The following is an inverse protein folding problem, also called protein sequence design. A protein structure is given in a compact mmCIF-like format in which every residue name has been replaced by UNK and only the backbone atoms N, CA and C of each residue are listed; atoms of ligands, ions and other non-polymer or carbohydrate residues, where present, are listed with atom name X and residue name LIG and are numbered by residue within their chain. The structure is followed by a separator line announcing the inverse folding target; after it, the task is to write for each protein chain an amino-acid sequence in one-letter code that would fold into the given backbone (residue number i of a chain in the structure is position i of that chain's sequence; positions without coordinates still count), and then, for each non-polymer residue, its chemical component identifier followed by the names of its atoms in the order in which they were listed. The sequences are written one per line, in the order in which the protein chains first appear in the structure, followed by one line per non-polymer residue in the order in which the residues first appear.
data_IF_665507734912
#
_entry.id   IF_665507734912
#
_cell.length_a   1.000
_cell.length_b   1.000
_cell.length_c   1.000
_cell.angle_alpha   90.00
_cell.angle_beta   90.00
_cell.angle_gamma   90.00
#
_symmetry.space_group_name_H-M   'P 1'
#
loop_
_entity.id
_entity.type
_entity.pdbx_description
1 polymer ?
#
# COMPACT_ATOMS: atom_id res chain seq x y z
N UNK A 1 -11.62 2.61 -25.69
CA UNK A 1 -11.84 0.99 -25.38
C UNK A 1 -13.19 0.91 -24.85
N UNK A 2 -13.90 0.27 -26.50
CA UNK A 2 -15.03 -0.27 -25.90
C UNK A 2 -15.43 -1.90 -26.11
N UNK A 3 -15.93 -1.84 -25.02
CA UNK A 3 -16.53 -3.65 -25.14
C UNK A 3 -16.85 -4.25 -23.53
N UNK A 4 -16.28 -3.77 -22.54
CA UNK A 4 -16.27 -3.95 -20.89
C UNK A 4 -17.46 -3.51 -20.47
N UNK A 5 -19.05 -4.81 -20.45
CA UNK A 5 -20.04 -3.96 -19.44
C UNK A 5 -20.08 -3.74 -18.10
N UNK A 6 -18.83 -4.18 -17.55
CA UNK A 6 -18.53 -4.05 -16.21
C UNK A 6 -19.43 -4.72 -15.71
N UNK A 7 -19.51 -5.28 -16.02
CA UNK A 7 -20.41 -6.72 -15.68
C UNK A 7 -19.46 -8.49 -15.54
N UNK A 8 -19.23 -8.63 -16.85
CA UNK A 8 -17.91 -9.44 -16.99
C UNK A 8 -16.77 -9.76 -16.29
N UNK A 9 -16.16 -8.96 -16.05
CA UNK A 9 -15.29 -8.55 -15.36
C UNK A 9 -15.20 -9.04 -13.94
N UNK A 10 -16.43 -9.13 -13.26
CA UNK A 10 -16.38 -9.80 -11.80
C UNK A 10 -16.23 -11.13 -11.86
N UNK A 11 -17.06 -11.95 -13.36
CA UNK A 11 -16.88 -13.04 -12.84
C UNK A 11 -14.99 -13.55 -13.18
N UNK A 12 -14.57 -12.75 -14.25
CA UNK A 12 -13.09 -12.90 -14.52
C UNK A 12 -12.02 -12.94 -13.26
N UNK A 13 -12.46 -11.51 -12.46
CA UNK A 13 -12.05 -11.16 -11.33
C UNK A 13 -12.02 -12.61 -10.17
N UNK A 14 -13.32 -13.37 -10.32
CA UNK A 14 -13.82 -14.63 -9.42
C UNK A 14 -12.75 -15.67 -9.49
N UNK A 15 -13.26 -15.90 -10.95
CA UNK A 15 -11.58 -17.10 -11.82
C UNK A 15 -10.36 -17.07 -11.56
N UNK A 16 -9.88 -15.56 -11.44
CA UNK A 16 -8.48 -15.39 -10.94
C UNK A 16 -8.20 -15.97 -9.41
N UNK A 17 -9.35 -15.01 -8.57
CA UNK A 17 -9.20 -15.24 -7.03
C UNK A 17 -9.14 -16.89 -6.93
N UNK A 18 -10.33 -17.62 -7.44
CA UNK A 18 -10.06 -19.39 -7.33
C UNK A 18 -8.74 -20.36 -8.01
N UNK A 19 -8.38 -19.77 -8.83
CA UNK A 19 -7.07 -20.43 -9.35
C UNK A 19 -6.02 -20.12 -8.11
N UNK A 20 -6.08 -19.13 -7.90
CA UNK A 20 -4.92 -18.52 -6.94
C UNK A 20 -5.14 -18.89 -5.45
N UNK A 21 -6.71 -19.36 -4.82
CA UNK A 21 -7.05 -20.24 -4.32
C UNK A 21 -6.61 -21.38 -3.88
N UNK A 22 -7.13 -22.41 -5.27
CA UNK A 22 -6.98 -23.75 -5.33
C UNK A 22 -5.63 -24.01 -5.53
N UNK A 23 -4.86 -23.46 -5.98
CA UNK A 23 -2.88 -23.26 -5.90
C UNK A 23 -2.53 -23.67 -4.24
N UNK A 24 -2.75 -22.63 -3.69
CA UNK A 24 -2.70 -22.43 -2.06
C UNK A 24 -2.70 -23.42 -1.24
N UNK A 25 -4.27 -24.02 -1.32
CA UNK A 25 -4.54 -24.77 -0.32
C UNK A 25 -5.28 -26.11 -1.44
N UNK A 26 -4.57 -27.18 -1.68
CA UNK A 26 -4.50 -28.40 -1.86
C UNK A 26 -5.79 -28.82 -2.18
N UNK A 27 -6.42 -28.41 -3.34
CA UNK A 27 -7.77 -29.14 -3.43
C UNK A 27 -8.79 -28.83 -2.66
N UNK A 28 -9.16 -27.81 -1.86
CA UNK A 28 -10.43 -27.62 -1.00
C UNK A 28 -11.33 -26.58 -1.70
N UNK A 29 -11.63 -27.18 -3.13
CA UNK A 29 -12.81 -25.61 -3.63
C UNK A 29 -13.74 -25.47 -3.14
N UNK A 30 -14.58 -26.34 -2.10
CA UNK A 30 -15.34 -26.21 -1.89
C UNK A 30 -15.89 -24.92 -0.35
N UNK A 31 -14.67 -24.44 0.01
CA UNK A 31 -14.57 -23.22 1.21
C UNK A 31 -14.00 -22.40 0.38
N UNK A 32 -14.58 -22.28 -0.80
CA UNK A 32 -13.88 -21.14 -1.61
C UNK A 32 -15.22 -20.14 -1.75
N UNK A 33 -15.65 -18.84 -0.97
CA UNK A 33 -15.99 -17.74 -1.04
C UNK A 33 -16.30 -17.28 -2.55
N UNK A 34 -17.42 -17.05 -3.31
CA UNK A 34 -17.25 -16.08 -4.23
C UNK A 34 -16.70 -14.69 -3.86
N UNK A 35 -16.13 -14.16 -4.94
CA UNK A 35 -15.68 -12.25 -4.25
C UNK A 35 -16.65 -11.74 -4.23
N UNK A 36 -18.10 -11.91 -5.30
CA UNK A 36 -18.86 -11.06 -4.89
C UNK A 36 -18.95 -10.81 -3.50
N UNK A 37 -19.78 -12.02 -2.66
CA UNK A 37 -19.51 -12.78 -1.52
C UNK A 37 -18.83 -12.45 -0.37
N UNK A 38 -18.06 -11.74 -0.79
CA UNK A 38 -16.75 -11.59 0.21
C UNK A 38 -16.49 -10.58 0.15
N UNK A 39 -16.72 -9.71 -0.49
CA UNK A 39 -17.12 -7.77 -0.56
C UNK A 39 -18.37 -7.52 0.30
N UNK A 40 -19.70 -7.91 -0.25
CA UNK A 40 -20.76 -8.16 0.56
C UNK A 40 -20.83 -8.79 2.05
N UNK A 41 -19.99 -9.49 2.84
CA UNK A 41 -19.63 -10.18 3.57
C UNK A 41 -20.35 -9.10 4.95
N UNK A 42 -19.75 -8.03 5.13
CA UNK A 42 -20.53 -6.95 6.19
C UNK A 42 -21.54 -6.59 5.59
N UNK A 43 -22.39 -6.68 4.64
CA UNK A 43 -24.34 -6.09 4.17
C UNK A 43 -24.85 -6.36 4.13
N UNK A 44 -25.26 -8.03 4.75
CA UNK A 44 -25.96 -8.84 4.94
C UNK A 44 -26.76 -8.56 5.98
N UNK A 45 -26.41 -7.67 6.64
CA UNK A 45 -27.43 -7.03 8.04
C UNK A 45 -29.00 -6.61 7.00
N UNK A 46 -29.80 -6.30 7.19
CA UNK A 46 -31.26 -5.95 6.86
C UNK A 46 -31.20 -4.37 7.72
N UNK A 47 -30.51 -4.23 8.60
CA UNK A 47 -30.30 -2.89 9.13
C UNK A 47 -29.01 -1.85 8.44
N UNK A 48 -28.15 -2.63 8.11
CA UNK A 48 -27.03 -1.61 6.76
C UNK A 48 -27.60 -1.07 5.63
N UNK A 49 -26.86 -0.02 5.66
CA UNK A 49 -27.34 1.49 5.02
C UNK A 49 -27.43 0.56 3.16
N UNK A 50 -26.26 -0.30 3.12
CA UNK A 50 -26.17 -0.65 1.29
C UNK A 50 -26.65 -2.39 1.84
N UNK A 51 -27.95 -2.56 2.48
CA UNK A 51 -28.94 -3.44 2.18
C UNK A 51 -29.46 -3.70 1.02
N UNK A 52 -30.37 -2.52 0.99
CA UNK A 52 -31.03 -2.23 -0.40
C UNK A 52 -30.75 -2.82 -1.96
N UNK A 53 -28.93 -1.97 -1.76
CA UNK A 53 -27.81 -2.20 -2.55
C UNK A 53 -27.58 -3.82 -2.73
N UNK A 54 -27.45 -4.50 -1.68
CA UNK A 54 -27.46 -6.07 -2.06
C UNK A 54 -28.66 -6.66 -2.37
N UNK A 55 -29.61 -6.82 -2.82
CA UNK A 55 -30.96 -7.42 -2.95
C UNK A 55 -30.90 -6.78 -4.18
N UNK A 56 -30.55 -6.37 -4.82
CA UNK A 56 -30.78 -5.63 -6.64
C UNK A 56 -29.45 -6.43 -7.14
N UNK A 57 -30.23 -7.52 -7.63
CA UNK A 57 -28.94 -8.87 -8.15
C UNK A 57 -27.81 -8.70 -9.19
N UNK A 58 -27.86 -7.37 -9.75
CA UNK A 58 -26.57 -7.62 -10.92
C UNK A 58 -26.01 -6.25 -10.24
N UNK A 59 -24.83 -6.35 -10.24
CA UNK A 59 -23.62 -5.68 -9.77
C UNK A 59 -22.85 -5.25 -10.76
N UNK A 60 -22.58 -4.26 -11.15
CA UNK A 60 -21.44 -3.68 -12.19
C UNK A 60 -20.59 -3.32 -11.08
N UNK A 61 -19.27 -3.31 -12.03
CA UNK A 61 -17.74 -3.35 -10.88
C UNK A 61 -17.92 -2.05 -10.38
N UNK A 62 -17.99 -0.91 -10.52
CA UNK A 62 -17.54 0.02 -10.17
C UNK A 62 -18.45 0.20 -8.67
N UNK A 63 -19.77 -0.19 -8.65
CA UNK A 63 -20.31 -0.25 -6.77
C UNK A 63 -19.78 -1.37 -6.48
N UNK A 64 -19.38 -2.61 -6.64
CA UNK A 64 -18.11 -3.31 -6.04
C UNK A 64 -17.11 -2.36 -4.96
N UNK A 65 -16.54 -1.74 -6.54
CA UNK A 65 -14.97 -1.12 -5.87
C UNK A 65 -15.91 -0.54 -4.83
N UNK A 66 -17.11 0.41 -4.78
CA UNK A 66 -17.13 1.02 -3.21
C UNK A 66 -17.20 0.56 -2.07
N UNK A 67 -17.84 -0.90 -2.41
CA UNK A 67 -17.75 -1.98 -1.25
C UNK A 67 -16.42 -2.78 -0.99
N UNK A 68 -15.48 -2.54 -1.98
CA UNK A 68 -14.31 -3.12 -1.81
C UNK A 68 -13.76 -2.74 -0.44
N UNK A 69 -13.38 -3.52 0.77
CA UNK A 69 -12.16 -3.05 1.91
C UNK A 69 -10.97 -2.82 0.92
N UNK A 70 -10.35 -2.38 1.49
CA UNK A 70 -8.63 -2.16 0.96
C UNK A 70 -8.20 -3.12 0.59
N UNK A 71 -7.90 -4.19 1.42
CA UNK A 71 -6.97 -5.17 1.00
C UNK A 71 -8.30 -5.93 -0.11
N UNK A 72 -9.27 -6.10 -0.20
CA UNK A 72 -10.04 -6.37 -1.73
C UNK A 72 -9.66 -5.60 -2.58
N UNK A 73 -9.29 -4.11 -2.27
CA UNK A 73 -9.37 -3.00 -3.88
C UNK A 73 -7.89 -3.61 -4.32
N UNK A 74 -7.04 -3.96 -3.40
CA UNK A 74 -5.17 -4.18 -3.72
C UNK A 74 -5.22 -5.58 -4.33
N UNK A 75 -6.30 -6.11 -4.33
CA UNK A 75 -6.98 -7.78 -5.01
C UNK A 75 -6.90 -7.43 -5.97
N UNK A 76 -7.76 -6.89 -6.23
CA UNK A 76 -8.14 -6.34 -7.78
C UNK A 76 -7.56 -6.11 -8.74
N UNK A 77 -6.68 -4.89 -8.20
CA UNK A 77 -5.61 -3.95 -8.78
C UNK A 77 -4.47 -5.52 -9.18
N UNK A 78 -4.42 -6.15 -8.15
CA UNK A 78 -3.43 -7.20 -8.96
C UNK A 78 -3.59 -8.31 -9.80
N UNK A 79 -5.18 -8.48 -9.95
CA UNK A 79 -5.61 -9.84 -10.84
C UNK A 79 -5.66 -8.38 -12.29
N UNK A 80 -5.93 -7.36 -12.06
CA UNK A 80 -5.72 -6.36 -13.53
C UNK A 80 -4.04 -6.35 -13.99
N UNK A 81 -3.89 -6.15 -13.17
CA UNK A 81 -2.07 -6.17 -13.55
C UNK A 81 -1.55 -7.41 -14.04
N UNK A 82 -2.02 -8.18 -13.53
CA UNK A 82 -1.53 -9.73 -13.80
C UNK A 82 -1.78 -10.30 -14.76
N UNK A 83 -3.18 -10.78 -15.01
CA UNK A 83 -4.01 -10.52 -16.59
C UNK A 83 -3.67 -9.69 -17.50
N UNK A 84 -3.08 -8.90 -17.59
CA UNK A 84 -2.77 -7.53 -18.56
C UNK A 84 -3.73 -6.67 -19.01
N UNK A 85 -4.61 -6.83 -17.99
CA UNK A 85 -5.99 -5.67 -18.28
C UNK A 85 -5.42 -4.39 -18.21
N UNK A 86 -5.31 -3.98 -19.33
CA UNK A 86 -4.93 -2.36 -19.10
C UNK A 86 -3.74 -2.46 -18.88
N UNK A 87 -2.45 -1.90 -20.11
CA UNK A 87 -1.00 -1.67 -19.52
C UNK A 87 -0.84 -0.22 -18.78
N UNK A 88 -1.44 0.06 -17.46
CA UNK A 88 -1.23 1.46 -17.09
C UNK A 88 -0.09 1.39 -16.50
N UNK A 89 1.10 2.00 -16.26
CA UNK A 89 2.02 2.51 -15.58
C UNK A 89 1.23 2.91 -14.18
N UNK A 90 0.53 3.32 -14.53
CA UNK A 90 0.01 3.81 -12.69
C UNK A 90 -0.19 2.68 -11.89
N UNK A 91 -1.51 1.64 -12.47
CA UNK A 91 -2.13 0.62 -11.76
C UNK A 91 -0.86 0.08 -11.55
N UNK A 92 0.28 -0.21 -12.43
CA UNK A 92 1.95 -0.77 -12.11
C UNK A 92 2.19 -0.65 -10.71
N UNK A 93 2.00 0.79 -10.61
CA UNK A 93 2.44 1.68 -9.03
C UNK A 93 1.64 0.90 -8.19
N UNK A 94 -0.01 1.18 -8.30
CA UNK A 94 -0.61 0.57 -7.06
C UNK A 94 -0.16 -0.58 -6.70
N UNK A 95 -0.33 -1.36 -7.84
CA UNK A 95 -0.19 -2.70 -7.53
C UNK A 95 1.26 -2.97 -6.63
N UNK A 96 2.12 -2.68 -6.95
CA UNK A 96 3.64 -2.80 -6.10
C UNK A 96 3.26 -2.40 -4.92
N UNK A 97 2.67 -1.26 -4.48
CA UNK A 97 3.11 -0.23 -3.45
C UNK A 97 1.57 -0.43 -2.60
N UNK A 98 0.67 -0.36 -2.95
CA UNK A 98 -0.79 0.00 -2.48
C UNK A 98 -0.66 -0.82 -0.98
N UNK A 99 -0.67 -2.16 -0.91
CA UNK A 99 -0.28 -3.14 0.32
C UNK A 99 0.34 -2.53 1.12
N UNK A 100 1.33 -1.83 1.05
CA UNK A 100 1.97 -1.41 2.29
C UNK A 100 1.53 -0.37 3.03
N UNK A 101 0.78 0.89 1.78
CA UNK A 101 0.46 1.78 2.81
C UNK A 101 -1.21 1.46 3.44
N UNK A 102 -1.32 0.07 3.69
CA UNK A 102 -2.26 -0.59 4.33
C UNK A 102 -2.05 -0.68 5.96
N UNK A 103 -0.49 -1.04 5.95
CA UNK A 103 0.25 -1.35 7.10
C UNK A 103 -0.16 0.03 7.47
N UNK A 104 0.35 1.27 7.50
CA UNK A 104 0.60 2.88 7.84
C UNK A 104 -1.50 3.19 8.37
N UNK A 105 -2.09 2.67 7.31
CA UNK A 105 -3.36 3.11 7.64
C UNK A 105 -4.14 2.67 8.83
N UNK A 106 -4.01 0.68 8.82
CA UNK A 106 -4.08 -0.03 9.74
C UNK A 106 -3.41 0.23 11.27
N UNK A 107 -2.48 0.69 11.19
CA UNK A 107 -1.68 1.35 12.21
C UNK A 107 -2.41 2.46 12.51
N UNK A 108 -2.61 3.64 12.21
CA UNK A 108 -2.99 5.01 12.41
C UNK A 108 -4.73 4.51 12.89
N UNK A 109 -5.19 3.44 12.22
CA UNK A 109 -6.73 3.25 13.00
C UNK A 109 -6.58 2.63 14.88
N UNK A 110 -5.59 2.09 14.66
CA UNK A 110 -5.06 1.32 16.08
C UNK A 110 -4.42 1.91 16.77
N UNK A 111 -3.80 3.19 15.96
CA UNK A 111 -3.24 4.04 16.96
C UNK A 111 -1.57 3.48 17.78
N UNK A 112 -1.29 2.42 16.54
CA UNK A 112 -0.07 1.53 16.43
C UNK A 112 1.09 2.55 16.75
N UNK A 113 1.77 2.57 17.32
CA UNK A 113 3.50 3.41 17.61
C UNK A 113 4.17 2.94 15.93
N UNK A 114 4.00 4.43 15.44
CA UNK A 114 4.68 3.99 13.99
C UNK A 114 6.47 4.36 14.23
N UNK A 115 7.24 4.71 15.18
CA UNK A 115 8.44 5.21 15.10
C UNK A 115 9.01 4.07 16.04
N UNK A 116 8.54 2.64 16.37
CA UNK A 116 9.06 1.69 16.59
C UNK A 116 9.71 1.15 16.23
N UNK A 117 11.45 0.63 16.61
CA UNK A 117 12.25 -0.51 15.72
C UNK A 117 12.44 0.66 14.35
N UNK A 118 11.88 1.69 14.10
CA UNK A 118 12.57 2.22 13.02
C UNK A 118 14.39 2.63 12.31
N UNK A 119 14.89 2.24 13.60
CA UNK A 119 16.61 2.28 13.35
C UNK A 119 17.05 0.96 13.29
N UNK A 120 16.39 -0.42 13.45
CA UNK A 120 16.60 -1.36 12.47
C UNK A 120 16.65 -1.74 11.31
N UNK A 121 17.80 -1.62 10.58
CA UNK A 121 18.37 -2.09 8.86
C UNK A 121 17.82 -3.55 8.90
N UNK A 122 18.22 -4.31 7.48
CA UNK A 122 17.65 -5.40 7.23
C UNK A 122 16.77 -5.85 7.56
N UNK A 123 15.83 -5.89 8.03
CA UNK A 123 15.07 -6.00 8.34
C UNK A 123 14.46 -7.33 7.30
N UNK A 124 14.21 -6.99 5.80
CA UNK A 124 14.16 -8.10 4.87
C UNK A 124 14.48 -8.93 5.29
N UNK A 125 15.88 -9.15 5.67
CA UNK A 125 17.08 -9.91 5.77
C UNK A 125 17.05 -11.05 6.65
N UNK A 126 16.35 -10.49 7.81
CA UNK A 126 16.15 -11.11 9.13
C UNK A 126 15.40 -12.43 8.91
N UNK A 127 14.38 -12.01 8.23
CA UNK A 127 13.10 -13.10 8.04
C UNK A 127 13.91 -14.44 7.07
N UNK A 128 14.52 -14.17 5.97
CA UNK A 128 15.15 -15.36 4.98
C UNK A 128 16.45 -15.75 5.70
N UNK A 129 16.55 -16.53 6.58
CA UNK A 129 17.48 -17.35 7.46
C UNK A 129 18.57 -18.39 6.59
N UNK A 130 18.04 -18.61 5.22
CA UNK A 130 18.40 -19.75 4.93
C UNK A 130 20.09 -18.92 3.80
N UNK A 131 21.15 -19.39 4.22
CA UNK A 131 21.88 -19.26 3.28
C UNK A 131 22.43 -18.68 1.49
N UNK A 132 21.43 -19.17 1.24
CA UNK A 132 21.48 -19.10 -0.54
C UNK A 132 19.98 -18.31 -1.32
N UNK A 133 19.57 -17.00 -0.23
CA UNK A 133 18.41 -16.85 -0.76
C UNK A 133 19.17 -14.83 -0.97
N UNK A 134 18.99 -14.55 -2.36
CA UNK A 134 19.35 -13.13 -2.85
C UNK A 134 19.00 -12.36 -1.68
N UNK A 135 19.65 -11.47 -0.91
CA UNK A 135 19.22 -9.65 -0.20
C UNK A 135 17.75 -9.58 -0.67
N UNK A 136 16.73 -9.41 0.02
CA UNK A 136 15.36 -9.00 -0.29
C UNK A 136 15.61 -7.06 -0.10
N UNK A 137 15.33 -6.74 -1.23
CA UNK A 137 15.71 -5.12 -1.30
C UNK A 137 14.52 -5.19 -2.16
N UNK A 138 13.95 -3.58 -1.51
CA UNK A 138 13.36 -2.54 -2.08
C UNK A 138 13.07 -2.39 -3.57
N UNK A 139 12.20 -2.48 -3.51
CA UNK A 139 11.87 -2.32 -5.32
C UNK A 139 12.07 -1.29 -5.84
N UNK A 140 12.34 -1.08 -6.84
CA UNK A 140 13.48 -0.12 -8.19
C UNK A 140 13.27 1.06 -7.96
N UNK A 141 11.67 0.85 -7.98
CA UNK A 141 10.96 2.82 -8.74
C UNK A 141 10.72 3.53 -6.90
N UNK A 142 10.65 2.36 -5.74
CA UNK A 142 10.42 3.26 -4.65
C UNK A 142 12.04 3.57 -4.35
N UNK A 143 13.04 3.04 -5.03
CA UNK A 143 14.64 3.59 -4.36
C UNK A 143 14.91 5.06 -5.44
N UNK A 144 14.32 4.94 -6.39
CA UNK A 144 14.24 6.24 -7.37
C UNK A 144 13.40 7.00 -7.01
N UNK A 145 12.45 6.75 -5.96
CA UNK A 145 11.52 7.56 -5.57
C UNK A 145 12.19 8.30 -4.13
N UNK A 146 12.98 7.92 -3.14
CA UNK A 146 13.07 8.35 -2.16
C UNK A 146 14.86 8.95 -2.24
N UNK A 147 15.52 8.58 -3.29
CA UNK A 147 16.55 9.60 -3.54
C UNK A 147 16.33 11.04 -3.87
N UNK A 148 17.32 11.68 -2.62
CA UNK A 148 17.06 12.94 -2.31
C UNK A 148 18.40 13.72 -2.06
N UNK A 149 18.44 14.99 -2.09
CA UNK A 149 19.78 15.47 -1.99
C UNK A 149 20.33 15.28 -0.37
N UNK A 150 19.47 15.37 0.55
CA UNK A 150 19.70 15.07 1.78
C UNK A 150 20.86 13.68 1.85
N UNK A 151 20.83 12.71 1.15
CA UNK A 151 20.97 11.53 1.92
C UNK A 151 22.04 10.86 0.25
N UNK A 152 23.13 9.83 0.61
CA UNK A 152 23.73 9.11 -0.54
C UNK A 152 22.39 7.90 -0.83
N UNK A 153 22.46 8.19 -2.13
CA UNK A 153 21.46 6.97 -3.04
C UNK A 153 21.69 5.22 -1.68
N UNK A 154 22.96 4.96 -1.62
CA UNK A 154 22.98 3.88 -0.98
C UNK A 154 22.60 4.09 0.69
N UNK A 155 22.82 4.79 1.50
CA UNK A 155 21.98 4.93 2.39
C UNK A 155 20.53 5.36 2.50
N UNK A 156 19.80 5.58 1.72
CA UNK A 156 18.63 6.13 1.16
C UNK A 156 17.74 4.36 1.18
N UNK A 157 18.67 3.71 0.40
CA UNK A 157 18.51 2.02 0.14
C UNK A 157 18.55 1.28 1.07
N UNK A 158 19.16 1.59 2.04
CA UNK A 158 19.58 0.94 3.35
C UNK A 158 18.61 1.45 4.51
N UNK A 159 18.03 2.66 4.49
CA UNK A 159 16.90 2.62 5.22
C UNK A 159 15.59 2.33 4.89
N UNK A 160 15.21 2.31 3.45
CA UNK A 160 13.85 1.60 3.56
C UNK A 160 13.73 0.08 3.20
N UNK A 161 15.00 -0.58 3.99
CA UNK A 161 15.14 -2.02 4.13
C UNK A 161 14.41 -2.10 5.43
N UNK A 162 14.18 -1.24 6.18
CA UNK A 162 13.18 -0.96 7.58
C UNK A 162 11.15 -0.89 6.93
N UNK A 163 10.92 -1.82 7.60
CA UNK A 163 9.10 -1.89 7.11
C UNK A 163 8.30 -0.82 7.59
N UNK A 164 8.65 -0.21 8.54
CA UNK A 164 8.27 1.04 8.90
C UNK A 164 8.38 2.16 8.17
N UNK A 165 9.73 2.20 7.80
CA UNK A 165 10.07 3.25 6.70
C UNK A 165 9.64 3.09 5.31
N UNK A 166 9.94 1.45 5.13
CA UNK A 166 9.46 1.40 3.64
C UNK A 166 7.92 1.93 3.19
N UNK A 167 7.02 1.42 4.43
CA UNK A 167 6.14 1.67 4.21
C UNK A 167 5.53 3.06 4.21
N UNK A 168 5.86 4.06 4.90
CA UNK A 168 5.82 5.29 5.12
C UNK A 168 6.48 5.81 3.96
N UNK A 169 7.40 5.24 3.16
CA UNK A 169 7.89 5.76 2.00
C UNK A 169 6.81 5.43 1.00
N UNK A 170 6.03 4.19 1.04
CA UNK A 170 5.07 3.61 -0.29
C UNK A 170 3.98 4.64 0.37
N UNK A 171 3.34 5.45 1.38
CA UNK A 171 2.60 5.96 1.58
C UNK A 171 2.62 7.37 0.89
N UNK A 172 3.36 8.11 1.01
CA UNK A 172 4.24 9.44 0.43
C UNK A 172 4.38 9.31 -0.82
N UNK A 173 5.00 7.94 -2.05
CA UNK A 173 5.37 8.07 -3.30
C UNK A 173 3.37 8.19 -3.28
N UNK A 174 2.81 7.22 -3.42
CA UNK A 174 1.49 6.82 -3.81
C UNK A 174 0.71 8.00 -3.62
N UNK A 175 0.66 8.61 -2.76
CA UNK A 175 0.28 9.80 -2.83
C UNK A 175 0.19 10.84 -3.73
N UNK A 176 1.75 11.13 -3.83
CA UNK A 176 2.16 11.71 -4.51
C UNK A 176 1.92 11.16 -6.17
N UNK A 177 1.47 10.45 -6.39
CA UNK A 177 1.68 9.95 -7.74
C UNK A 177 -0.13 9.85 -8.37
N UNK A 178 -1.32 9.53 -7.04
CA UNK A 178 -2.20 9.34 -7.26
C UNK A 178 -3.21 10.68 -7.18
N UNK A 179 -2.95 11.28 -6.23
CA UNK A 179 -3.31 13.19 -5.68
C UNK A 179 -3.02 13.74 -6.63
N UNK A 180 -3.56 14.81 -7.35
CA UNK A 180 -2.92 15.46 -8.43
C UNK A 180 -3.39 17.08 -7.96
N UNK A 181 -4.75 16.86 -6.86
CA UNK A 181 -5.29 18.45 -6.73
C UNK A 181 -3.96 19.32 -6.11
N UNK A 182 -3.71 20.54 -6.72
CA UNK A 182 -2.72 21.32 -6.13
C UNK A 182 -2.45 21.99 -4.82
N UNK A 183 -4.15 22.25 -4.14
CA UNK A 183 -4.39 22.31 -2.48
C UNK A 183 -4.16 21.45 -1.98
N UNK A 184 -4.61 20.65 -2.32
CA UNK A 184 -5.04 19.46 -1.85
C UNK A 184 -3.37 18.95 -1.05
N UNK A 185 -2.43 18.94 -1.75
CA UNK A 185 -0.81 18.17 -2.16
C UNK A 185 -0.32 19.60 -0.54
N UNK A 186 -0.58 20.79 -1.00
CA UNK A 186 -0.12 22.23 -0.32
C UNK A 186 -0.60 21.71 1.05
N UNK A 187 -1.95 21.17 1.64
CA UNK A 187 -2.00 20.69 2.68
C UNK A 187 -1.33 19.85 2.89
N UNK A 188 -1.60 18.53 2.54
CA UNK A 188 -0.54 17.54 2.61
C UNK A 188 1.12 17.95 3.18
N UNK A 189 1.60 18.28 2.42
CA UNK A 189 2.87 18.96 2.72
C UNK A 189 3.10 19.63 3.95
N UNK A 190 2.31 20.48 4.47
CA UNK A 190 2.15 21.04 5.87
C UNK A 190 2.26 20.12 6.81
N UNK A 191 1.39 18.88 7.01
CA UNK A 191 0.91 18.05 7.83
C UNK A 191 1.95 17.18 7.91
N UNK A 192 3.06 16.69 6.65
CA UNK A 192 4.01 15.61 6.51
C UNK A 192 5.47 16.86 7.75
N UNK A 193 5.37 18.06 7.26
CA UNK A 193 6.27 18.67 8.20
C UNK A 193 5.93 19.24 9.40
N UNK A 194 4.71 19.57 9.79
CA UNK A 194 4.67 19.23 11.30
C UNK A 194 4.96 17.97 12.08
N UNK A 195 4.46 16.76 11.03
CA UNK A 195 5.12 15.48 11.98
C UNK A 195 6.54 15.50 12.22
N UNK A 196 7.29 15.60 10.94
CA UNK A 196 9.08 16.11 11.23
C UNK A 196 9.27 16.87 12.36
N UNK A 197 8.70 18.24 12.62
CA UNK A 197 8.96 18.82 13.49
C UNK A 197 8.47 18.48 14.78
N UNK A 198 7.53 17.88 14.66
CA UNK A 198 7.01 17.00 16.03
C UNK A 198 8.12 16.04 16.14
N UNK A 199 8.98 15.48 15.47
CA UNK A 199 10.12 13.90 15.56
C UNK A 199 11.29 15.20 16.21
N UNK A 200 11.17 16.51 15.68
CA UNK A 200 12.86 16.85 16.11
C UNK A 200 12.69 17.73 17.67
N UNK A 201 11.32 18.11 18.14
CA UNK A 201 10.77 18.44 19.66
C UNK A 201 11.65 17.90 20.69
N UNK A 202 11.93 16.51 20.39
CA UNK A 202 12.77 15.93 21.59
C UNK A 202 13.66 15.17 20.90
N UNK A 203 14.58 15.98 19.68
CA UNK A 203 15.53 15.43 19.02
C UNK A 203 16.46 14.93 20.15
N UNK A 204 17.29 15.44 21.85
CA UNK A 204 18.06 15.02 22.50
C UNK A 204 17.62 13.62 23.22
N UNK A 205 16.65 13.16 23.06
CA UNK A 205 15.78 11.85 23.48
C UNK A 205 16.65 10.86 22.62
N UNK A 206 16.85 11.21 21.23
CA UNK A 206 17.56 10.10 20.19
C UNK A 206 19.22 10.64 19.65
N UNK A 207 19.62 11.72 20.55
CA UNK A 207 20.72 11.76 20.74
C UNK A 207 22.02 10.83 20.79
N UNK A 208 22.16 10.29 19.73
CA UNK A 208 23.84 9.25 19.82
C UNK A 208 22.87 8.19 19.17
N UNK A 209 21.85 8.26 18.01
CA UNK A 209 21.09 7.43 17.59
C UNK A 209 21.18 8.10 15.71
N UNK A 210 22.63 7.80 15.15
CA UNK A 210 22.84 8.17 13.57
C UNK A 210 21.75 7.56 12.70
N UNK A 211 21.50 6.26 12.84
CA UNK A 211 20.26 5.72 11.62
C UNK A 211 19.20 6.58 12.26
N UNK A 212 19.03 7.36 13.22
CA UNK A 212 17.47 8.04 13.75
C UNK A 212 17.81 9.60 12.35
N UNK A 213 18.80 10.44 12.99
CA UNK A 213 18.94 11.42 12.14
C UNK A 213 19.31 11.45 10.56
N UNK A 214 19.60 10.14 10.42
CA UNK A 214 19.62 9.63 8.50
C UNK A 214 18.09 9.68 8.30
N UNK A 215 17.37 9.04 8.85
CA UNK A 215 15.74 8.78 8.73
C UNK A 215 15.19 10.06 8.57
N UNK A 216 15.63 11.26 9.64
CA UNK A 216 15.17 12.59 9.80
C UNK A 216 15.57 13.63 8.33
N UNK A 217 16.77 12.98 8.16
CA UNK A 217 17.13 13.45 6.56
C UNK A 217 16.40 12.96 5.30
N UNK A 218 15.85 11.79 5.36
CA UNK A 218 15.48 11.14 4.24
C UNK A 218 14.20 11.18 4.12
N UNK A 219 13.36 11.73 5.47
CA UNK A 219 11.98 12.41 5.41
C UNK A 219 11.96 13.95 5.17
N UNK A 220 12.82 14.76 5.40
CA UNK A 220 12.73 15.93 4.86
C UNK A 220 13.05 16.15 3.98
N UNK A 221 14.33 15.30 2.85
CA UNK A 221 13.78 15.31 1.57
C UNK A 221 13.07 14.60 0.70
N UNK A 222 12.27 13.92 1.25
CA UNK A 222 11.35 13.48 0.96
C UNK A 222 9.94 14.95 0.69
N UNK A 223 9.73 15.13 2.21
CA UNK A 223 9.07 16.31 2.13
C UNK A 223 9.22 17.38 1.21
N UNK A 224 10.50 17.68 0.97
CA UNK A 224 11.26 19.00 0.02
C UNK A 224 10.64 18.66 -1.32
N UNK A 225 10.79 17.44 -1.76
CA UNK A 225 10.27 17.03 -3.35
C UNK A 225 8.98 16.91 -3.48
N UNK A 226 8.22 16.39 -2.42
CA UNK A 226 6.63 16.50 -2.95
C UNK A 226 6.57 17.50 -3.37
N UNK A 227 5.40 17.48 -4.29
CA UNK A 227 5.11 18.11 -5.65
C UNK A 227 3.52 19.14 -4.64
N UNK A 228 4.05 19.84 -5.31
CA UNK A 228 2.59 21.25 -4.85
C UNK A 228 1.86 21.48 -6.27
#
# INVERSE_FOLDING_TARGET
DSGENGFSIIDDYNEYELKRFVSIIDNKVEDYIHVKDKIFKEVKNKRDYNYDTYTRGKFPIWKLIEMMSYGQLSSFIKFYVDEGKYKSKQLDIAYKFLHYSKNIRDSAAHSRPLLLNVVEVDQFNKIYTSHNQKKSQAHRDLKRYVETEMLKRKKSSELITNFRIHDLCCLIYLHDEYVKGKFVRKVRKRELFDVYKRALYRRNMYSGIDQFNDILKLFYGLIRKYRC
#
